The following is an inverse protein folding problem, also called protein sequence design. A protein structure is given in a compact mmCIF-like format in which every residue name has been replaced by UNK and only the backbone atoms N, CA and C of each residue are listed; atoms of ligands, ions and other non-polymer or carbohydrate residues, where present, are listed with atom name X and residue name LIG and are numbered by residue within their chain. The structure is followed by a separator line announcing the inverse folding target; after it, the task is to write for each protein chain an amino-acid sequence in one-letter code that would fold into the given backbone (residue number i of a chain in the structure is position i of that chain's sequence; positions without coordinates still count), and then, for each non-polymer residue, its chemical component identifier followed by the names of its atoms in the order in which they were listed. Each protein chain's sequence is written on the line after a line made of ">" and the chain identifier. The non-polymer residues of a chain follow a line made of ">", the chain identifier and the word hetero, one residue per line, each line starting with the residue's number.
data_IF_756410060388
#
_entry.id   IF_756410060388
#
_cell.length_a   1.000
_cell.length_b   1.000
_cell.length_c   1.000
_cell.angle_alpha   90.00
_cell.angle_beta   90.00
_cell.angle_gamma   90.00
#
_symmetry.space_group_name_H-M   'P 1'
#
loop_
_entity.id
_entity.type
_entity.pdbx_description
1 polymer ?
#
# COMPACT_ATOMS: atom_id res chain seq x y z
N UNK A 1 16.63 43.75 47.85
CA UNK A 1 15.70 43.37 47.11
C UNK A 1 15.94 42.97 45.35
N UNK A 2 15.92 41.93 45.06
CA UNK A 2 16.11 41.46 43.65
C UNK A 2 15.07 40.84 43.29
N UNK A 3 14.51 40.90 42.36
CA UNK A 3 13.48 40.52 41.50
C UNK A 3 14.30 39.87 40.44
N UNK A 4 14.49 38.20 40.08
CA UNK A 4 14.96 37.71 39.05
C UNK A 4 13.43 37.35 38.18
N UNK A 5 13.60 38.15 36.63
CA UNK A 5 12.64 37.75 35.66
C UNK A 5 13.12 36.34 35.14
N UNK A 6 12.47 35.57 35.56
CA UNK A 6 12.48 34.35 34.62
C UNK A 6 11.41 34.16 33.04
N UNK A 7 12.52 34.81 32.14
CA UNK A 7 10.99 34.84 30.89
C UNK A 7 11.69 33.65 30.20
N UNK A 8 10.75 32.46 30.29
CA UNK A 8 10.66 31.41 29.54
C UNK A 8 10.45 31.80 27.79
N UNK A 9 11.14 32.03 27.45
CA UNK A 9 11.23 32.14 26.06
C UNK A 9 11.25 30.65 25.56
N UNK A 10 10.01 30.03 25.28
CA UNK A 10 9.82 28.81 24.29
C UNK A 10 9.76 28.86 23.22
N UNK A 11 10.51 28.64 22.17
CA UNK A 11 10.89 28.43 20.76
C UNK A 11 9.65 27.48 20.36
N UNK A 12 8.60 28.50 20.11
CA UNK A 12 7.50 28.05 19.31
C UNK A 12 8.13 27.27 18.32
N UNK A 13 8.42 27.90 17.11
CA UNK A 13 9.03 27.19 16.45
C UNK A 13 9.05 25.55 16.14
N UNK A 14 10.02 25.11 17.12
CA UNK A 14 10.23 24.13 17.39
C UNK A 14 9.15 22.90 18.00
N UNK A 15 8.18 23.29 18.80
CA UNK A 15 6.88 22.85 19.05
C UNK A 15 6.07 22.78 17.84
N UNK A 16 6.09 23.64 16.93
CA UNK A 16 4.89 23.78 15.86
C UNK A 16 5.59 22.47 14.58
N UNK A 17 6.68 22.55 14.54
CA UNK A 17 7.53 21.73 13.72
C UNK A 17 7.43 20.34 14.14
N UNK A 18 7.25 20.08 15.51
CA UNK A 18 7.40 18.66 15.85
C UNK A 18 5.79 17.90 15.73
N UNK A 19 4.33 19.15 16.38
CA UNK A 19 3.37 19.13 16.07
C UNK A 19 2.89 18.48 14.63
N UNK A 20 3.07 19.41 13.80
CA UNK A 20 3.28 19.52 12.63
C UNK A 20 3.63 17.81 11.33
N UNK A 21 4.84 17.39 12.06
CA UNK A 21 5.46 16.65 11.35
C UNK A 21 4.65 15.03 12.04
N UNK A 22 4.61 15.02 13.25
CA UNK A 22 4.01 14.08 14.14
C UNK A 22 2.05 14.09 13.50
N UNK A 23 1.63 15.24 13.23
CA UNK A 23 0.44 15.17 12.63
C UNK A 23 0.53 14.86 10.78
N UNK A 24 1.37 15.03 10.30
CA UNK A 24 1.97 14.50 9.09
C UNK A 24 1.80 12.70 8.92
N UNK A 25 2.55 12.49 9.74
CA UNK A 25 3.06 10.82 9.94
C UNK A 25 1.55 10.31 10.71
N UNK A 26 0.77 10.69 11.16
CA UNK A 26 -0.73 10.68 11.65
C UNK A 26 -1.43 10.61 10.89
N UNK A 27 -1.41 11.53 10.38
CA UNK A 27 -2.10 11.70 8.53
C UNK A 27 -1.70 10.52 7.33
N UNK A 28 -0.45 10.16 7.78
CA UNK A 28 0.05 9.35 6.47
C UNK A 28 -0.54 7.86 6.86
N UNK A 29 -0.63 7.58 8.41
CA UNK A 29 -0.82 6.58 8.93
C UNK A 29 -2.38 6.39 9.48
N UNK A 30 -2.90 7.42 9.69
CA UNK A 30 -4.74 7.70 10.02
C UNK A 30 -5.42 7.73 8.56
N UNK A 31 -4.96 8.11 7.45
CA UNK A 31 -5.65 9.28 6.60
C UNK A 31 -5.59 8.49 5.28
N UNK A 32 -6.68 7.13 5.52
CA UNK A 32 -6.63 6.38 4.34
C UNK A 32 -8.87 6.58 4.34
N UNK A 33 -9.23 6.59 5.37
CA UNK A 33 -10.15 7.29 5.40
C UNK A 33 -11.09 8.11 6.51
N UNK A 34 -11.21 8.99 5.35
CA UNK A 34 -12.04 10.47 6.41
C UNK A 34 -13.58 10.22 6.67
N UNK A 35 -14.18 9.12 6.25
CA UNK A 35 -15.13 8.40 7.26
C UNK A 35 -15.15 7.81 8.45
N UNK A 36 -15.43 7.64 9.45
CA UNK A 36 -15.33 7.56 11.09
C UNK A 36 -15.64 5.70 10.94
N UNK A 37 -17.17 5.53 10.25
CA UNK A 37 -17.19 4.33 10.22
C UNK A 37 -16.03 3.34 9.53
N UNK A 38 -15.61 3.86 8.24
CA UNK A 38 -14.35 2.94 7.35
C UNK A 38 -13.25 3.03 8.34
N UNK A 39 -12.78 3.53 9.08
CA UNK A 39 -11.86 3.43 9.83
C UNK A 39 -12.37 2.43 11.23
N UNK A 40 -13.03 2.41 11.63
CA UNK A 40 -13.63 1.88 12.69
C UNK A 40 -13.59 0.20 11.91
N UNK A 41 -14.49 -0.13 10.54
CA UNK A 41 -14.54 -1.52 9.97
C UNK A 41 -12.89 -1.91 9.72
N UNK A 42 -12.11 -0.51 9.43
CA UNK A 42 -10.63 -1.12 8.75
C UNK A 42 -9.98 -1.82 9.88
N UNK A 43 -9.97 -1.18 11.30
CA UNK A 43 -9.48 -1.48 12.32
C UNK A 43 -10.14 -2.77 13.00
N UNK A 44 -11.55 -3.09 12.83
CA UNK A 44 -12.07 -4.43 13.08
C UNK A 44 -11.25 -5.46 12.32
N UNK A 45 -11.19 -5.49 10.97
CA UNK A 45 -10.27 -6.24 9.75
C UNK A 45 -9.17 -6.27 10.36
N UNK A 46 -8.33 -5.05 10.37
CA UNK A 46 -7.37 -5.48 11.07
C UNK A 46 -6.97 -6.51 12.57
N UNK A 47 -8.07 -6.34 13.36
CA UNK A 47 -8.30 -6.85 14.41
C UNK A 47 -8.14 -8.31 13.96
N UNK A 48 -8.98 -8.75 13.57
CA UNK A 48 -9.59 -9.69 12.97
C UNK A 48 -8.12 -10.49 11.92
N UNK A 49 -7.92 -10.10 11.51
CA UNK A 49 -6.25 -10.73 10.91
C UNK A 49 -5.51 -11.33 11.60
N UNK A 50 -5.16 -10.14 12.47
CA UNK A 50 -3.98 -10.31 13.41
C UNK A 50 -3.96 -11.54 14.58
N UNK A 51 -5.93 -11.62 14.70
CA UNK A 51 -5.77 -12.30 15.97
C UNK A 51 -6.23 -13.87 15.04
N UNK A 52 -6.59 -14.14 13.88
CA UNK A 52 -7.13 -15.28 13.76
C UNK A 52 -6.65 -15.79 12.72
N UNK A 53 -6.00 -15.04 11.95
CA UNK A 53 -5.35 -15.05 10.47
C UNK A 53 -3.80 -15.17 10.41
N UNK A 54 -3.35 -14.90 11.73
CA UNK A 54 -2.02 -14.04 11.70
C UNK A 54 -0.95 -15.39 11.83
N UNK A 55 -1.31 -16.26 12.72
CA UNK A 55 -0.32 -17.64 12.97
C UNK A 55 0.82 -17.98 12.00
N UNK A 56 0.85 -17.94 10.67
CA UNK A 56 1.42 -18.48 9.46
C UNK A 56 1.61 -17.36 8.61
N UNK A 57 2.22 -16.77 7.57
CA UNK A 57 2.51 -15.92 7.28
C UNK A 57 1.77 -15.99 5.92
N UNK A 58 0.85 -15.12 5.20
CA UNK A 58 0.48 -15.36 3.61
C UNK A 58 0.99 -16.04 2.85
N UNK A 59 1.07 -17.39 2.06
CA UNK A 59 1.21 -18.05 0.79
C UNK A 59 0.72 -16.92 -0.05
N UNK A 60 1.78 -15.74 -0.71
CA UNK A 60 0.91 -15.24 -1.22
C UNK A 60 1.01 -16.22 -3.22
N UNK A 61 1.66 -17.33 -3.01
CA UNK A 61 1.78 -18.13 -4.34
C UNK A 61 0.39 -18.79 -4.36
N UNK A 62 -0.44 -18.66 -3.77
CA UNK A 62 -1.66 -19.97 -3.38
C UNK A 62 -2.80 -19.26 -4.40
N UNK A 63 -3.28 -20.19 -4.95
CA UNK A 63 -4.59 -19.59 -5.44
C UNK A 63 -5.94 -19.76 -4.25
N UNK A 64 -5.47 -20.74 -3.47
CA UNK A 64 -6.77 -21.53 -2.73
C UNK A 64 -7.33 -20.31 -2.22
N UNK A 65 -8.83 -20.41 -2.11
CA UNK A 65 -9.86 -19.22 -1.39
C UNK A 65 -9.38 -19.54 0.28
N UNK A 66 -9.45 -18.48 0.56
CA UNK A 66 -9.20 -18.31 2.24
C UNK A 66 -10.19 -18.98 3.10
N UNK A 67 -10.12 -19.96 3.71
CA UNK A 67 -10.83 -20.79 4.68
C UNK A 67 -11.00 -20.12 6.07
N UNK A 68 -12.23 -20.09 6.53
CA UNK A 68 -12.50 -19.47 7.83
C UNK A 68 -12.76 -18.19 8.12
N UNK A 69 -12.82 -17.41 6.69
CA UNK A 69 -13.30 -15.87 6.97
C UNK A 69 -15.41 -16.12 7.49
N UNK A 70 -15.31 -14.90 8.71
CA UNK A 70 -16.69 -15.11 9.34
C UNK A 70 -17.03 -13.84 7.97
N UNK A 71 -18.94 -14.12 7.81
CA UNK A 71 -19.38 -13.72 7.28
C UNK A 71 -19.63 -11.47 7.26
N UNK A 72 -19.14 -11.47 8.48
CA UNK A 72 -18.76 -10.19 8.99
C UNK A 72 -17.37 -9.66 8.50
N UNK A 73 -16.49 -10.47 8.62
CA UNK A 73 -15.07 -9.99 7.92
C UNK A 73 -15.24 -9.83 6.50
N UNK A 74 -15.96 -10.89 5.89
CA UNK A 74 -16.50 -10.66 4.11
C UNK A 74 -17.14 -9.94 3.83
N UNK A 75 -18.03 -9.44 4.22
CA UNK A 75 -18.77 -7.83 4.28
C UNK A 75 -17.71 -6.46 4.25
N UNK A 76 -17.21 -6.63 5.55
CA UNK A 76 -16.31 -5.26 5.89
C UNK A 76 -14.82 -5.56 4.78
N UNK A 77 -14.44 -6.59 4.27
CA UNK A 77 -13.71 -6.81 2.87
C UNK A 77 -13.94 -6.09 1.63
N UNK A 78 -15.50 -6.66 1.93
CA UNK A 78 -15.82 -6.11 0.52
C UNK A 78 -16.07 -4.19 0.44
N UNK A 79 -16.82 -4.25 1.81
CA UNK A 79 -17.48 -2.81 1.91
C UNK A 79 -16.45 -1.80 1.82
N UNK A 80 -14.86 -2.10 2.43
CA UNK A 80 -13.79 -1.25 2.37
C UNK A 80 -12.85 -1.52 1.11
N UNK A 81 -13.25 -2.59 0.79
CA UNK A 81 -12.70 -2.44 -1.03
C UNK A 81 -13.21 -1.59 -2.32
N UNK A 82 -14.71 -1.71 -2.07
CA UNK A 82 -15.49 -0.77 -2.81
C UNK A 82 -15.16 0.44 -2.52
N UNK A 83 -15.22 0.67 -1.03
CA UNK A 83 -14.89 2.47 -0.28
C UNK A 83 -13.64 3.20 -1.02
N UNK A 84 -12.07 1.91 -0.90
CA UNK A 84 -11.10 2.77 -1.68
C UNK A 84 -11.52 3.00 -2.83
N UNK A 85 -11.88 2.22 -3.66
CA UNK A 85 -12.58 2.27 -5.35
C UNK A 85 -13.03 3.88 -5.90
N UNK A 86 -13.95 4.09 -5.03
CA UNK A 86 -14.53 5.04 -4.71
C UNK A 86 -14.27 6.57 -4.36
N UNK A 87 -13.21 6.44 -3.35
CA UNK A 87 -12.73 7.60 -2.83
C UNK A 87 -11.81 8.67 -3.91
N UNK A 88 -12.29 9.61 -4.18
CA UNK A 88 -11.73 10.83 -5.21
C UNK A 88 -10.24 10.85 -5.24
N UNK A 89 -9.29 10.52 -4.49
CA UNK A 89 -8.13 10.56 -4.30
C UNK A 89 -7.76 9.45 -4.98
N UNK A 90 -8.28 8.21 -4.76
CA UNK A 90 -8.23 6.66 -5.82
C UNK A 90 -8.37 7.17 -7.34
N UNK A 91 -9.52 7.57 -7.36
CA UNK A 91 -10.09 8.09 -8.63
C UNK A 91 -9.62 9.14 -9.25
N UNK A 92 -8.37 9.89 -8.72
CA UNK A 92 -7.58 10.85 -9.52
C UNK A 92 -6.62 10.31 -9.70
N UNK A 93 -6.19 9.18 -8.93
CA UNK A 93 -4.40 8.16 -9.42
C UNK A 93 -5.16 7.56 -10.67
N UNK A 94 -6.27 7.04 -10.62
CA UNK A 94 -6.77 5.74 -11.41
C UNK A 94 -6.91 6.77 -13.25
N UNK A 95 -7.59 7.60 -13.03
CA UNK A 95 -7.25 8.59 -14.05
C UNK A 95 -6.38 9.31 -14.35
N UNK A 96 -4.78 9.53 -13.33
CA UNK A 96 -3.78 9.64 -14.26
C UNK A 96 -3.23 8.70 -14.91
N UNK A 97 -3.43 7.32 -14.53
CA UNK A 97 -2.98 5.79 -15.28
C UNK A 97 -3.42 5.84 -16.53
N UNK A 98 -4.96 6.02 -16.42
CA UNK A 98 -5.80 5.65 -17.51
C UNK A 98 -5.63 6.90 -18.65
N UNK A 99 -5.25 7.74 -18.69
CA UNK A 99 -5.22 8.77 -19.55
C UNK A 99 -4.32 8.79 -20.72
N UNK A 100 -2.98 8.35 -20.27
CA UNK A 100 -2.00 8.05 -21.18
C UNK A 100 -2.38 7.30 -22.27
N UNK A 101 -3.38 5.82 -22.14
CA UNK A 101 -3.49 5.02 -22.87
C UNK A 101 -5.31 5.86 -23.31
N UNK A 102 -6.38 6.72 -23.45
CA UNK A 102 -7.58 6.86 -23.73
C UNK A 102 -7.11 8.03 -24.99
N UNK A 103 -7.67 7.26 -26.53
CA UNK A 103 -7.44 8.40 -27.27
C UNK A 103 -7.98 9.78 -27.69
N UNK A 104 -9.32 9.97 -26.75
CA UNK A 104 -9.84 11.38 -26.47
C UNK A 104 -10.37 11.61 -24.69
N UNK A 105 -9.32 12.44 -24.61
CA UNK A 105 -9.57 13.73 -23.14
C UNK A 105 -10.42 14.43 -23.41
N UNK A 106 -11.30 14.43 -22.99
CA UNK A 106 -11.99 15.84 -23.04
C UNK A 106 -11.87 16.37 -21.52
N UNK A 107 -12.60 17.24 -21.23
CA UNK A 107 -12.82 17.98 -20.16
C UNK A 107 -13.39 18.07 -18.97
N UNK A 108 -14.58 16.87 -19.74
CA UNK A 108 -15.38 16.25 -18.64
C UNK A 108 -15.14 14.72 -18.08
N UNK A 109 -13.65 14.23 -19.16
CA UNK A 109 -13.41 12.62 -18.23
C UNK A 109 -13.85 11.94 -17.31
N UNK A 110 -13.14 13.12 -15.97
CA UNK A 110 -13.62 12.70 -14.31
C UNK A 110 -15.43 12.34 -14.97
N UNK A 111 -15.89 12.81 -14.74
CA UNK A 111 -17.55 12.58 -14.77
C UNK A 111 -17.76 11.68 -15.39
N UNK A 112 -16.90 11.57 -16.68
CA UNK A 112 -17.43 10.55 -17.51
C UNK A 112 -16.76 8.88 -17.26
N UNK A 113 -15.59 8.76 -16.88
CA UNK A 113 -15.28 8.20 -15.78
C UNK A 113 -16.23 7.70 -14.89
N UNK A 114 -16.54 8.42 -13.78
CA UNK A 114 -17.29 7.77 -12.72
C UNK A 114 -18.38 7.37 -12.62
N UNK A 115 -19.65 8.27 -13.99
CA UNK A 115 -20.63 8.60 -14.16
C UNK A 115 -20.91 7.71 -15.12
N UNK A 116 -20.29 7.49 -16.48
CA UNK A 116 -20.96 6.48 -17.18
C UNK A 116 -19.57 5.84 -18.05
N UNK A 117 -19.17 4.55 -18.29
CA UNK A 117 -18.63 3.56 -18.59
C UNK A 117 -17.91 2.74 -17.68
N UNK A 118 -16.70 2.26 -18.28
CA UNK A 118 -16.12 1.00 -17.70
C UNK A 118 -15.95 1.07 -16.24
N UNK A 119 -15.78 2.13 -15.16
CA UNK A 119 -15.29 2.08 -14.28
C UNK A 119 -17.08 2.13 -12.95
N UNK A 120 -18.35 2.40 -13.65
CA UNK A 120 -19.03 1.63 -13.00
C UNK A 120 -19.61 0.27 -13.19
N UNK A 121 -19.37 -0.03 -14.95
CA UNK A 121 -19.46 -1.37 -15.13
C UNK A 121 -18.24 -2.41 -14.53
N UNK A 122 -17.06 -1.83 -13.62
CA UNK A 122 -16.58 -2.15 -12.79
C UNK A 122 -17.26 -2.42 -11.98
N UNK A 123 -17.26 -1.86 -10.94
CA UNK A 123 -18.18 -1.12 -10.03
C UNK A 123 -19.74 -2.55 -9.50
N UNK A 124 -20.33 -3.15 -10.55
CA UNK A 124 -21.34 -3.78 -10.69
C UNK A 124 -20.55 -5.26 -10.65
N UNK A 125 -19.73 -5.46 -11.67
CA UNK A 125 -19.55 -6.63 -11.70
C UNK A 125 -18.76 -7.05 -10.25
N UNK A 126 -17.75 -6.24 -9.27
CA UNK A 126 -17.67 -6.94 -8.44
C UNK A 126 -18.88 -6.87 -7.23
N UNK A 127 -19.53 -6.10 -7.54
CA UNK A 127 -21.10 -6.66 -6.73
C UNK A 127 -22.08 -7.37 -7.04
N UNK A 128 -21.28 -8.12 -7.86
CA UNK A 128 -22.37 -9.28 -8.99
C UNK A 128 -20.81 -10.32 -8.94
N UNK A 129 -20.65 -10.92 -10.11
CA UNK A 129 -20.14 -12.22 -10.56
C UNK A 129 -18.81 -12.48 -9.77
N UNK A 130 -17.92 -10.92 -9.73
CA UNK A 130 -16.72 -11.35 -9.40
C UNK A 130 -16.63 -10.53 -7.56
N UNK A 131 -18.11 -10.73 -7.15
CA UNK A 131 -17.74 -10.40 -5.59
C UNK A 131 -17.00 -11.10 -4.42
N UNK A 132 -16.94 -12.78 -4.71
CA UNK A 132 -15.95 -13.74 -3.83
C UNK A 132 -14.56 -12.92 -4.01
N UNK A 133 -14.47 -13.51 -5.81
CA UNK A 133 -13.11 -12.85 -5.72
C UNK A 133 -12.51 -12.03 -5.40
N UNK A 134 -12.91 -11.08 -4.98
CA UNK A 134 -12.73 -9.27 -5.02
C UNK A 134 -12.58 -9.56 -3.29
N UNK A 135 -13.35 -9.80 -2.68
CA UNK A 135 -13.30 -10.34 -0.92
C UNK A 135 -12.13 -11.16 -1.09
N UNK A 136 -11.65 -12.37 -1.33
CA UNK A 136 -10.64 -12.99 -1.74
C UNK A 136 -9.26 -12.69 -1.65
N UNK A 137 -9.26 -11.21 -2.47
CA UNK A 137 -7.92 -10.48 -2.92
C UNK A 137 -8.06 -9.61 -1.80
N UNK A 138 -9.23 -9.02 -1.82
CA UNK A 138 -9.10 -8.32 -0.53
C UNK A 138 -8.25 -8.32 0.80
N UNK A 139 -8.76 -9.87 1.26
CA UNK A 139 -7.80 -10.53 2.39
C UNK A 139 -6.15 -10.62 2.49
N UNK A 140 -6.15 -11.05 1.25
CA UNK A 140 -4.83 -11.45 0.88
C UNK A 140 -3.95 -10.04 0.89
N UNK A 141 -4.67 -9.26 0.14
CA UNK A 141 -3.95 -7.89 0.33
C UNK A 141 -3.48 -6.80 1.70
N UNK A 142 -4.76 -6.57 2.12
CA UNK A 142 -4.71 -6.93 3.60
C UNK A 142 -3.74 -7.40 4.30
N UNK A 143 -3.93 -8.63 4.68
CA UNK A 143 -3.22 -9.54 5.15
C UNK A 143 -1.79 -9.17 4.89
N UNK A 144 -1.11 -9.20 3.69
CA UNK A 144 0.24 -9.12 3.54
C UNK A 144 0.69 -7.51 3.74
N UNK A 145 -0.36 -6.74 3.73
CA UNK A 145 -0.17 -5.09 4.36
C UNK A 145 0.09 -5.27 5.73
N UNK A 146 -0.66 -5.80 6.50
CA UNK A 146 -0.51 -5.75 7.80
C UNK A 146 0.59 -6.09 8.44
N UNK A 147 1.04 -7.12 7.69
CA UNK A 147 2.16 -8.26 7.95
C UNK A 147 3.86 -6.98 7.33
N UNK A 148 3.33 -6.44 6.47
CA UNK A 148 4.37 -5.46 6.16
C UNK A 148 4.46 -4.05 6.97
N UNK A 149 3.38 -3.89 7.23
CA UNK A 149 3.30 -2.16 8.20
C UNK A 149 3.56 -3.06 9.68
N UNK A 150 3.58 -4.33 10.38
CA UNK A 150 4.52 -4.30 11.43
C UNK A 150 5.90 -4.96 11.07
N UNK A 151 6.22 -4.93 10.09
CA UNK A 151 7.80 -5.30 9.60
C UNK A 151 8.62 -3.87 9.89
N UNK A 152 7.88 -3.00 9.51
CA UNK A 152 8.04 -1.23 8.84
C UNK A 152 7.78 -0.56 10.21
N UNK A 153 6.63 -0.67 11.10
CA UNK A 153 6.74 0.00 12.29
C UNK A 153 8.01 -0.11 13.51
N UNK A 154 8.20 -1.18 13.09
CA UNK A 154 9.83 -2.22 13.83
C UNK A 154 10.82 -1.37 13.83
N UNK A 155 10.91 -0.67 12.60
CA UNK A 155 12.32 -0.11 12.01
C UNK A 155 12.95 1.15 13.07
N UNK A 156 12.27 1.63 13.98
CA UNK A 156 12.67 2.42 14.75
C UNK A 156 12.93 1.54 16.36
N UNK A 157 14.02 2.37 17.22
CA UNK A 157 14.76 1.97 18.02
C UNK A 157 13.79 1.98 19.25
N UNK A 158 13.36 1.17 20.06
CA UNK A 158 12.85 0.82 21.25
C UNK A 158 13.81 1.53 22.31
N UNK A 159 14.15 2.46 21.98
CA UNK A 159 15.53 3.46 23.22
C UNK A 159 15.84 4.59 22.44
N UNK A 160 15.00 5.62 23.63
CA UNK A 160 14.96 7.30 23.24
C UNK A 160 16.06 7.61 23.26
N UNK A 161 16.85 8.19 22.24
CA UNK A 161 18.27 8.79 22.69
C UNK A 161 17.75 10.01 21.08
N UNK A 162 17.52 11.32 21.34
CA UNK A 162 17.12 12.25 21.22
C UNK A 162 18.29 12.76 19.83
N UNK A 163 19.20 11.79 19.26
CA UNK A 163 20.31 12.64 18.32
C UNK A 163 20.30 11.42 17.60
N UNK A 164 19.85 12.37 16.06
CA UNK A 164 20.29 12.12 14.67
C UNK A 164 19.23 11.12 14.05
N UNK A 165 18.13 11.01 13.92
CA UNK A 165 16.93 10.42 13.20
C UNK A 165 17.39 10.08 11.86
N UNK A 166 17.70 11.32 10.73
CA UNK A 166 17.40 11.47 9.95
C UNK A 166 17.33 10.43 8.18
N UNK A 167 18.48 9.79 8.51
CA UNK A 167 18.59 8.61 7.40
C UNK A 167 17.85 7.92 8.16
N UNK A 168 17.37 7.11 8.87
CA UNK A 168 16.61 6.29 9.35
C UNK A 168 14.98 6.44 9.14
N UNK A 169 14.67 7.45 9.69
CA UNK A 169 13.24 8.14 9.65
C UNK A 169 12.69 8.18 7.92
N UNK A 170 13.69 9.04 6.85
CA UNK A 170 13.54 8.75 5.55
C UNK A 170 13.53 7.32 5.10
N UNK A 171 14.62 6.47 5.37
CA UNK A 171 14.20 5.03 4.95
C UNK A 171 12.43 4.46 5.42
N UNK A 172 12.16 4.58 6.86
CA UNK A 172 11.11 4.17 6.90
C UNK A 172 9.79 4.79 6.40
N UNK A 173 10.38 6.49 6.09
CA UNK A 173 9.00 7.18 5.26
C UNK A 173 9.32 6.82 3.64
N UNK A 174 10.07 6.24 2.99
CA UNK A 174 10.13 5.93 1.73
C UNK A 174 9.68 4.14 1.72
N UNK A 175 10.18 2.84 2.92
CA UNK A 175 9.05 2.01 2.75
C UNK A 175 7.59 2.20 2.88
N UNK A 176 7.02 3.12 4.24
CA UNK A 176 5.45 3.74 3.67
C UNK A 176 5.47 3.87 2.71
N UNK A 177 6.01 4.91 2.10
CA UNK A 177 5.62 5.15 0.59
C UNK A 177 5.48 4.16 -0.45
N UNK A 178 6.55 2.99 -0.50
CA UNK A 178 6.21 2.12 -1.12
C UNK A 178 5.10 1.17 -1.13
N UNK A 179 4.93 1.16 0.17
CA UNK A 179 4.14 0.13 0.48
C UNK A 179 2.67 0.93 0.46
N UNK A 180 2.33 1.94 0.40
CA UNK A 180 0.72 2.69 -0.17
C UNK A 180 0.66 2.68 -1.30
N UNK A 181 2.01 2.52 -2.28
CA UNK A 181 1.88 2.69 -3.48
C UNK A 181 1.73 1.54 -4.47
N UNK A 182 2.68 -0.16 -4.21
CA UNK A 182 1.83 -1.31 -3.70
C UNK A 182 0.68 -1.51 -3.66
N UNK A 183 0.23 -0.90 -2.49
CA UNK A 183 -1.52 -0.80 -1.99
C UNK A 183 -2.55 -0.53 -2.69
N UNK A 184 -1.77 0.91 -3.66
CA UNK A 184 -2.93 1.62 -4.90
C UNK A 184 -3.12 1.16 -5.74
N UNK A 185 -2.01 0.21 -6.54
CA UNK A 185 -1.57 -0.54 -7.79
C UNK A 185 -2.28 -1.62 -7.86
N UNK A 186 -3.39 -2.24 -6.45
CA UNK A 186 -4.02 -3.55 -6.54
C UNK A 186 -5.20 -2.63 -7.35
N UNK A 187 -6.02 -2.02 -6.56
CA UNK A 187 -7.25 -0.89 -7.29
C UNK A 187 -6.98 -0.29 -8.57
N UNK A 188 -5.99 0.16 -8.88
CA UNK A 188 -5.51 0.48 -9.92
C UNK A 188 -5.21 -0.98 -11.39
N UNK A 189 -4.34 -1.43 -11.16
CA UNK A 189 -4.10 -3.21 -11.91
C UNK A 189 -5.95 -3.64 -12.42
N UNK A 190 -7.05 -3.65 -11.00
CA UNK A 190 -8.04 -4.15 -11.09
C UNK A 190 -8.62 -3.41 -12.22
N UNK A 191 -8.47 -1.71 -12.20
CA UNK A 191 -9.79 -0.68 -12.76
C UNK A 191 -9.37 -0.70 -14.29
N UNK A 192 -7.82 -0.98 -14.52
CA UNK A 192 -7.53 -1.41 -15.90
C UNK A 192 -7.65 -2.46 -17.05
N UNK A 193 -8.17 -3.73 -15.99
CA UNK A 193 -8.70 -4.67 -16.63
C UNK A 193 -10.50 -4.29 -17.59
N UNK A 194 -10.85 -3.60 -16.98
CA UNK A 194 -11.52 -2.63 -18.19
C UNK A 194 -11.37 -2.36 -19.14
N UNK A 195 -10.10 -1.71 -19.17
CA UNK A 195 -9.58 -0.67 -20.32
C UNK A 195 -9.19 -1.90 -21.46
N UNK A 196 -10.45 -1.63 -22.38
CA UNK A 196 -9.38 -1.87 -23.93
C UNK A 196 -8.21 -1.62 -24.69
N UNK A 197 -8.67 -0.03 -24.41
CA UNK A 197 -7.27 0.31 -24.64
C UNK A 197 -5.77 0.65 -24.06
N UNK A 198 -6.15 0.07 -23.33
CA UNK A 198 -4.29 -0.52 -22.07
C UNK A 198 -4.23 -1.80 -22.55
N UNK A 199 -5.01 -2.73 -22.97
CA UNK A 199 -4.70 -3.92 -23.37
C UNK A 199 -4.65 -4.32 -24.54
N UNK A 200 -3.40 -5.26 -25.17
CA UNK A 200 -3.73 -5.24 -26.89
C UNK A 200 -4.10 -6.63 -26.87
N UNK A 201 -4.73 -7.15 -26.32
CA UNK A 201 -5.51 -8.48 -26.52
C UNK A 201 -6.26 -8.76 -26.76
N UNK A 202 -6.84 -9.66 -27.23
CA UNK A 202 -8.58 -10.11 -27.95
C UNK A 202 -9.37 -10.52 -26.78
N UNK A 203 -9.18 -9.93 -25.40
CA UNK A 203 -9.57 -11.03 -24.17
C UNK A 203 -10.54 -9.93 -23.67
N UNK A 204 -12.26 -10.96 -23.66
CA UNK A 204 -12.85 -9.75 -23.00
C UNK A 204 -12.53 -9.75 -21.86
N UNK A 205 -13.68 -8.69 -21.20
CA UNK A 205 -13.51 -7.45 -19.83
C UNK A 205 -13.90 -9.00 -18.28
N UNK A 206 -14.50 -9.81 -19.10
CA UNK A 206 -15.04 -10.90 -17.80
C UNK A 206 -13.67 -12.05 -17.91
N UNK A 207 -12.98 -11.98 -18.93
CA UNK A 207 -11.71 -13.19 -19.39
C UNK A 207 -10.16 -12.15 -18.48
N UNK A 208 -10.37 -11.25 -18.60
CA UNK A 208 -9.27 -10.40 -18.03
C UNK A 208 -9.56 -10.17 -16.48
N UNK A 209 -10.95 -9.90 -16.22
CA UNK A 209 -10.66 -10.32 -14.40
C UNK A 209 -10.23 -11.30 -13.85
N UNK A 210 -10.97 -12.59 -14.83
CA UNK A 210 -10.70 -13.73 -13.94
C UNK A 210 -9.14 -13.98 -13.89
N UNK A 211 -8.38 -13.38 -15.26
CA UNK A 211 -6.97 -13.89 -15.00
C UNK A 211 -6.50 -12.54 -13.70
N UNK A 212 -6.68 -11.80 -14.03
CA UNK A 212 -6.13 -10.95 -12.52
C UNK A 212 -6.38 -11.34 -11.38
N UNK A 213 -7.69 -11.88 -11.02
CA UNK A 213 -7.60 -12.55 -9.83
C UNK A 213 -6.90 -14.09 -9.48
N UNK A 214 -6.89 -14.88 -10.36
CA UNK A 214 -5.91 -15.96 -10.51
C UNK A 214 -4.38 -15.49 -10.47
N UNK A 215 -4.18 -14.24 -10.73
CA UNK A 215 -2.36 -14.01 -10.82
C UNK A 215 -1.63 -14.33 -11.91
N UNK A 216 -2.74 -14.48 -12.75
CA UNK A 216 -1.81 -14.61 -14.45
C UNK A 216 -1.78 -12.94 -14.60
N UNK A 217 -0.10 -12.81 -14.96
CA UNK A 217 -0.29 -11.45 -15.61
C UNK A 217 -0.87 -11.27 -16.96
N UNK A 218 -0.97 -10.15 -17.37
CA UNK A 218 -1.53 -9.85 -18.26
C UNK A 218 0.02 -8.88 -19.35
N UNK A 219 -0.55 -8.53 -20.55
CA UNK A 219 0.98 -8.00 -21.25
C UNK A 219 2.00 -7.22 -20.34
N UNK A 220 1.55 -6.30 -19.56
CA UNK A 220 2.52 -5.13 -18.97
C UNK A 220 2.96 -6.04 -17.53
N UNK A 221 2.84 -7.14 -17.09
CA UNK A 221 2.95 -7.75 -15.62
C UNK A 221 1.92 -7.31 -14.68
N UNK A 222 0.53 -6.83 -15.06
CA UNK A 222 -0.36 -6.69 -14.33
C UNK A 222 -1.33 -7.77 -13.81
N UNK A 223 -1.39 -7.98 -12.51
CA UNK A 223 -2.02 -8.69 -11.57
C UNK A 223 -2.53 -9.00 -10.21
N UNK A 224 -2.62 -9.60 -9.89
CA UNK A 224 -3.05 -9.55 -8.04
C UNK A 224 -1.73 -10.04 -7.53
N UNK A 225 -1.05 -11.12 -8.23
CA UNK A 225 -0.02 -11.54 -7.70
C UNK A 225 1.73 -10.77 -8.50
N UNK A 226 1.65 -9.95 -9.11
CA UNK A 226 2.34 -8.93 -9.38
C UNK A 226 2.47 -8.04 -7.95
N UNK A 227 1.07 -7.28 -7.71
CA UNK A 227 1.09 -6.66 -6.43
C UNK A 227 1.36 -7.20 -5.20
N UNK A 228 0.73 -8.26 -4.96
CA UNK A 228 1.49 -9.43 -3.58
C UNK A 228 2.78 -9.39 -3.27
N UNK A 229 3.58 -9.92 -4.85
CA UNK A 229 5.13 -10.15 -4.56
C UNK A 229 5.67 -8.59 -4.20
N UNK A 230 5.29 -7.71 -4.50
CA UNK A 230 5.78 -6.24 -4.60
C UNK A 230 5.37 -6.06 -3.32
N UNK A 231 4.52 -6.10 -2.39
CA UNK A 231 3.98 -6.02 -1.17
C UNK A 231 4.42 -6.77 -0.31
N UNK A 232 5.12 -8.16 -0.48
CA UNK A 232 5.98 -9.50 0.22
C UNK A 232 7.69 -8.78 0.27
N UNK A 233 8.12 -8.12 -0.78
CA UNK A 233 8.82 -7.80 -1.04
C UNK A 233 9.54 -6.65 -0.24
N UNK A 234 9.03 -5.82 -0.48
CA UNK A 234 8.45 -4.63 0.75
C UNK A 234 8.73 -4.98 2.30
N UNK A 235 8.25 -5.88 2.54
CA UNK A 235 7.69 -6.50 3.95
C UNK A 235 9.37 -7.12 4.04
N UNK A 236 9.63 -7.81 3.26
CA UNK A 236 11.08 -8.54 3.36
C UNK A 236 12.04 -7.80 3.53
N UNK A 237 12.49 -6.83 2.75
CA UNK A 237 13.58 -5.22 3.05
C UNK A 237 13.26 -4.98 4.42
N UNK A 238 12.12 -4.83 4.82
CA UNK A 238 11.73 -3.87 5.75
C UNK A 238 12.57 -4.90 7.00
N UNK A 239 12.11 -6.52 6.91
CA UNK A 239 13.09 -7.42 7.91
C UNK A 239 14.32 -7.48 8.14
N UNK A 240 14.98 -7.64 6.95
CA UNK A 240 16.50 -7.32 6.46
C UNK A 240 17.24 -6.18 6.96
N UNK A 241 16.59 -5.17 6.05
CA UNK A 241 16.76 -4.29 6.78
C UNK A 241 16.86 -3.63 8.44
N UNK A 242 16.37 -3.74 9.26
CA UNK A 242 16.14 -4.18 10.76
C UNK A 242 17.21 -5.34 11.22
N UNK A 243 17.49 -6.12 10.69
CA UNK A 243 18.32 -7.21 11.09
C UNK A 243 20.18 -6.65 10.96
N UNK A 244 19.84 -6.12 9.72
CA UNK A 244 20.92 -5.42 9.22
C UNK A 244 21.38 -4.31 10.33
N UNK A 245 20.38 -3.46 10.55
CA UNK A 245 20.73 -2.12 11.29
C UNK A 245 21.20 -2.28 12.81
N UNK A 246 20.78 -3.63 13.10
CA UNK A 246 20.94 -4.25 14.34
C UNK A 246 22.15 -4.82 14.75
N UNK A 247 23.17 -5.47 13.83
CA UNK A 247 23.58 -6.61 13.54
C UNK A 247 25.19 -5.70 13.91
N UNK A 248 25.26 -4.14 13.16
CA UNK A 248 26.02 -3.76 12.83
C UNK A 248 27.46 -3.17 14.01
N UNK A 249 28.16 -3.40 14.29
CA UNK A 249 29.06 -2.84 15.62
C UNK A 249 29.94 -1.43 15.17
N UNK A 250 29.84 -1.50 13.92
CA UNK A 250 30.76 -0.67 13.09
C UNK A 250 29.84 1.20 13.70
N UNK A 251 30.71 2.09 13.82
CA UNK A 251 31.12 3.30 14.38
C UNK A 251 30.89 4.29 13.25
N UNK A 252 30.30 3.52 11.89
CA UNK A 252 30.36 4.31 10.82
C UNK A 252 29.44 5.35 10.78
N UNK A 253 29.79 6.93 10.09
CA UNK A 253 28.51 7.58 10.20
C UNK A 253 27.06 6.94 9.99
N UNK A 254 25.87 7.06 10.50
CA UNK A 254 24.72 6.08 10.61
C UNK A 254 24.24 6.38 9.24
N UNK A 255 24.14 7.31 8.27
CA UNK A 255 23.47 7.92 6.94
C UNK A 255 24.69 6.21 6.21
N UNK A 256 25.78 6.25 6.27
CA UNK A 256 26.53 5.50 5.20
C UNK A 256 25.75 3.85 5.59
N UNK A 257 25.56 3.70 6.73
CA UNK A 257 24.75 2.14 7.16
C UNK A 257 23.74 2.26 7.22
N UNK A 258 22.68 2.84 7.21
CA UNK A 258 21.51 2.91 6.55
C UNK A 258 21.54 2.49 5.17
N UNK A 259 22.68 3.53 4.35
CA UNK A 259 22.28 3.44 3.11
C UNK A 259 22.57 2.01 2.36
N UNK A 260 23.87 1.12 3.43
CA UNK A 260 24.76 0.10 3.18
C UNK A 260 23.01 -0.86 3.48
N UNK A 261 22.97 -0.67 4.12
CA UNK A 261 21.99 -1.97 4.58
C UNK A 261 20.03 -1.89 4.10
N UNK A 262 20.19 -0.84 3.40
CA UNK A 262 18.89 -0.62 2.05
C UNK A 262 20.14 -1.29 1.06
N UNK A 263 20.53 -1.02 0.50
CA UNK A 263 21.47 -1.75 -0.59
C UNK A 263 21.19 -3.41 -0.43
N UNK A 264 21.62 -3.67 0.68
CA UNK A 264 21.49 -4.79 1.05
C UNK A 264 20.30 -5.66 0.79
N UNK A 265 19.30 -5.18 1.26
CA UNK A 265 17.99 -5.60 1.46
C UNK A 265 17.74 -5.45 0.14
N UNK A 266 17.96 -4.42 -0.98
CA UNK A 266 17.02 -4.69 -1.95
C UNK A 266 18.10 -5.59 -3.22
N UNK A 267 19.14 -5.79 -3.46
CA UNK A 267 19.66 -6.56 -3.74
C UNK A 267 19.09 -7.99 -3.37
N UNK A 268 19.01 -8.62 -2.09
CA UNK A 268 18.45 -9.75 -1.58
C UNK A 268 16.97 -10.26 -2.20
N UNK A 269 16.13 -8.84 -1.88
CA UNK A 269 14.78 -8.96 -2.32
C UNK A 269 14.29 -7.95 -3.43
N UNK A 270 15.13 -8.29 -4.95
CA UNK A 270 14.44 -7.20 -5.71
C UNK A 270 12.71 -7.17 -6.18
N UNK A 271 12.45 -5.36 -5.88
CA UNK A 271 11.23 -5.41 -6.67
C UNK A 271 10.87 -6.22 -7.71
N UNK A 272 10.02 -7.35 -8.30
CA UNK A 272 9.52 -8.23 -9.14
C UNK A 272 9.17 -6.59 -10.63
N UNK A 273 8.80 -5.82 -10.46
CA UNK A 273 8.32 -4.59 -11.25
C UNK A 273 9.65 -4.22 -12.32
N UNK A 274 10.86 -3.49 -11.29
CA UNK A 274 11.94 -3.13 -11.40
C UNK A 274 12.83 -4.39 -12.40
N UNK A 275 11.99 -5.55 -12.30
CA UNK A 275 13.17 -6.73 -13.13
C UNK A 275 12.16 -6.84 -14.71
N UNK A 276 11.00 -6.77 -14.83
CA UNK A 276 10.60 -6.46 -16.42
C UNK A 276 10.88 -5.59 -16.92
N UNK A 277 10.89 -4.46 -16.53
CA UNK A 277 11.91 -3.39 -17.26
C UNK A 277 13.12 -3.52 -17.91
N UNK A 278 13.61 -4.37 -17.01
CA UNK A 278 15.36 -4.68 -17.42
C UNK A 278 15.63 -6.00 -18.08
N UNK A 279 14.24 -7.02 -18.17
CA UNK A 279 14.23 -7.28 -19.11
C UNK A 279 13.72 -7.53 -20.66
N UNK A 280 13.26 -6.29 -20.71
CA UNK A 280 12.31 -5.28 -22.02
C UNK A 280 13.72 -4.57 -22.88
N UNK A 281 14.57 -4.48 -22.17
CA UNK A 281 15.96 -3.29 -22.61
C UNK A 281 16.97 -4.05 -23.22
#
# INVERSE_FOLDING_TARGET
>A
MYKACFKFKTNNKLVFKITSTTLLIAFICCNVYDDDRMQEDYKEIKEEILQKHSKEPINIDSHTKPTGLSPELKQKLFDVGMHTLELDATIDKLIEKIKPHTVSYNNNFKTDFTQAGEFPALLNKLRGDFKEEFIHGNFKLEKIKLEAEEAIKDILPTGGKLFQESGLKQEKERFITELKEAYDDYFIFLTLCMYVEYHADNKVVGERLIDFFKGTPDKNGDSIDSVLKEIEAIKNRAVHFKACMSKSNSSGEEIQKVQKCSSEAEQKYPYPRRQQARSNS
#
